data_IF_466864992175
#
_entry.id   IF_466864992175
#
_cell.length_a   1.000
_cell.length_b   1.000
_cell.length_c   1.000
_cell.angle_alpha   90.00
_cell.angle_beta   90.00
_cell.angle_gamma   90.00
#
_symmetry.space_group_name_H-M   'P 1'
#
loop_
_entity.id
_entity.type
_entity.pdbx_description
1 polymer ?
#
# COMPACT_ATOMS: atom_id res chain seq x y z
N UNK A 1 6.93 17.54 3.47
CA UNK A 1 7.56 15.93 4.00
C UNK A 1 7.38 15.40 3.23
N UNK A 2 8.67 14.75 2.60
CA UNK A 2 8.86 14.18 1.54
C UNK A 2 9.30 12.78 2.26
N UNK A 3 7.99 11.97 2.65
CA UNK A 3 8.20 10.93 3.33
C UNK A 3 8.29 9.85 2.65
N UNK A 4 9.21 8.93 1.66
CA UNK A 4 9.16 7.78 1.46
C UNK A 4 8.80 6.73 2.43
N UNK A 5 7.65 6.06 2.23
CA UNK A 5 8.03 5.17 3.04
C UNK A 5 8.70 3.44 2.63
N UNK A 6 8.96 2.52 3.45
CA UNK A 6 9.51 1.00 3.05
C UNK A 6 8.28 0.10 2.81
N UNK A 7 8.67 -0.34 1.95
CA UNK A 7 7.80 -1.45 1.56
C UNK A 7 6.84 -2.54 2.51
N UNK A 8 7.76 -2.90 3.40
CA UNK A 8 7.31 -3.66 4.41
C UNK A 8 6.29 -2.97 5.87
N UNK A 9 6.58 -1.38 5.90
CA UNK A 9 6.20 -0.70 6.87
C UNK A 9 4.80 -0.12 5.81
N UNK A 10 4.66 0.12 4.71
CA UNK A 10 3.70 0.30 3.85
C UNK A 10 2.10 -0.92 4.22
N UNK A 11 2.87 -2.40 3.85
CA UNK A 11 2.19 -3.63 3.97
C UNK A 11 1.33 -3.52 6.07
N UNK A 12 2.54 -3.54 6.51
CA UNK A 12 1.81 -3.55 7.77
C UNK A 12 0.87 -2.26 8.15
N UNK A 13 0.66 -1.16 7.79
CA UNK A 13 -0.25 -0.33 7.90
C UNK A 13 -1.28 -0.77 7.04
N UNK A 14 -1.31 -1.00 5.75
CA UNK A 14 -2.34 -1.71 5.17
C UNK A 14 -3.17 -2.48 5.98
N UNK A 15 -2.26 -3.32 6.51
CA UNK A 15 -3.00 -4.61 7.26
C UNK A 15 -3.48 -4.43 8.49
N UNK A 16 -3.47 -3.20 9.05
CA UNK A 16 -4.05 -2.16 10.14
C UNK A 16 -5.14 -1.41 9.56
N UNK A 17 -5.40 -1.01 8.67
CA UNK A 17 -6.76 -0.35 7.96
C UNK A 17 -7.36 -1.88 7.08
N UNK A 18 -7.32 -2.96 7.47
CA UNK A 18 -8.48 -3.98 7.09
C UNK A 18 -7.97 -4.70 5.26
N UNK A 19 -6.80 -3.97 4.89
CA UNK A 19 -6.77 -4.56 3.48
C UNK A 19 -5.76 -5.89 4.12
N UNK A 20 -6.04 -7.26 3.44
CA UNK A 20 -5.38 -8.55 2.72
C UNK A 20 -4.54 -8.43 2.34
N UNK A 21 -3.57 -9.72 2.42
CA UNK A 21 -2.50 -10.13 1.74
C UNK A 21 -1.35 -9.56 2.18
N UNK A 22 -0.13 -9.12 1.08
CA UNK A 22 -0.66 -9.11 -0.43
C UNK A 22 -0.83 -10.63 -1.12
N UNK A 23 -1.08 -10.99 -1.81
CA UNK A 23 -1.71 -12.02 -2.65
C UNK A 23 -0.92 -11.79 -4.25
N UNK A 24 -0.29 -13.07 -4.12
CA UNK A 24 0.62 -13.18 -5.66
C UNK A 24 -0.45 -13.33 -6.82
N UNK A 25 -0.51 -12.26 -7.48
CA UNK A 25 -1.45 -12.51 -8.55
C UNK A 25 -0.70 -13.18 -10.14
N UNK A 26 0.17 -13.69 -9.89
CA UNK A 26 1.16 -13.66 -10.74
C UNK A 26 2.62 -12.97 -10.82
N UNK A 27 2.43 -11.70 -11.91
CA UNK A 27 3.36 -10.82 -12.25
C UNK A 27 3.51 -9.78 -10.90
N UNK A 28 1.88 -9.22 -10.52
CA UNK A 28 2.30 -8.42 -9.49
C UNK A 28 1.38 -8.77 -8.18
N UNK A 29 1.76 -8.34 -7.32
CA UNK A 29 1.04 -7.96 -5.63
C UNK A 29 -0.38 -7.39 -5.84
N UNK A 30 -0.92 -8.07 -4.87
CA UNK A 30 -2.34 -7.48 -4.49
C UNK A 30 -2.63 -7.27 -3.41
N UNK A 31 -3.77 -6.40 -2.50
CA UNK A 31 -4.14 -6.83 -0.97
C UNK A 31 -5.55 -6.19 -1.63
N UNK A 32 -6.08 -7.15 -0.87
CA UNK A 32 -7.87 -7.12 -0.71
C UNK A 32 -8.34 -6.24 0.59
N UNK A 33 -9.49 -5.67 0.53
CA UNK A 33 -10.28 -4.99 1.59
C UNK A 33 -11.74 -5.30 0.70
N UNK A 34 -12.75 -5.83 1.60
CA UNK A 34 -13.95 -5.96 1.43
C UNK A 34 -14.75 -4.55 0.43
N UNK A 35 -14.53 -5.47 -0.28
CA UNK A 35 -15.46 -3.91 -1.63
C UNK A 35 -13.96 -2.86 -2.26
N UNK A 36 -12.68 -3.63 -2.14
CA UNK A 36 -11.74 -2.78 -2.60
C UNK A 36 -10.40 -3.71 -3.27
N UNK A 37 -9.83 -4.14 -4.26
CA UNK A 37 -8.64 -4.81 -4.62
C UNK A 37 -7.45 -3.86 -4.80
N UNK A 38 -6.34 -3.44 -4.25
CA UNK A 38 -5.42 -2.58 -4.29
C UNK A 38 -3.73 -3.36 -4.63
N UNK A 39 -3.75 -3.01 -6.40
CA UNK A 39 -2.05 -3.52 -7.02
C UNK A 39 -1.55 -2.44 -5.89
N UNK A 40 -0.38 -3.44 -5.35
CA UNK A 40 0.91 -2.79 -4.60
C UNK A 40 2.12 -3.34 -5.82
N UNK A 41 3.06 -2.38 -5.80
CA UNK A 41 4.17 -2.43 -6.41
C UNK A 41 5.21 -3.85 -6.15
N UNK A 42 5.33 -4.68 -7.19
CA UNK A 42 6.40 -5.68 -6.83
C UNK A 42 7.72 -5.70 -6.01
N UNK A 43 8.07 -6.73 -5.52
CA UNK A 43 8.89 -6.48 -4.21
C UNK A 43 10.64 -6.41 -5.20
N UNK A 44 10.48 -6.71 -6.52
CA UNK A 44 11.95 -7.27 -7.12
C UNK A 44 12.85 -5.84 -7.09
N UNK A 45 12.59 -4.82 -6.98
CA UNK A 45 13.56 -3.89 -6.60
C UNK A 45 13.67 -2.45 -5.41
N UNK A 46 13.13 -3.14 -4.23
CA UNK A 46 13.20 -2.49 -3.27
C UNK A 46 14.22 -1.78 -2.56
N UNK A 47 13.52 0.14 -2.31
CA UNK A 47 13.09 -0.16 -0.71
C UNK A 47 12.32 0.70 -0.23
N UNK A 48 11.85 1.84 -1.61
CA UNK A 48 10.77 3.23 -1.04
C UNK A 48 9.89 3.39 -2.02
N UNK A 49 8.72 3.30 -1.24
CA UNK A 49 7.24 3.26 -1.79
C UNK A 49 7.58 5.87 -1.83
N UNK A 50 7.69 5.84 -2.79
CA UNK A 50 7.95 7.50 -2.99
C UNK A 50 6.77 8.34 -2.88
N UNK A 51 6.61 8.89 -2.08
CA UNK A 51 5.20 10.20 -1.64
C UNK A 51 4.39 10.21 -2.84
N UNK A 52 4.54 10.46 -4.39
CA UNK A 52 3.49 10.88 -5.10
C UNK A 52 2.98 8.88 -5.15
N UNK A 53 3.84 8.23 -5.53
CA UNK A 53 3.10 6.86 -5.51
C UNK A 53 2.56 5.98 -4.11
N UNK A 54 2.80 6.44 -3.19
CA UNK A 54 1.86 6.41 -1.86
C UNK A 54 0.76 7.17 -2.08
N UNK A 55 0.41 8.53 -2.34
CA UNK A 55 -0.69 9.11 -2.72
C UNK A 55 -1.82 8.56 -3.48
N UNK A 56 -1.37 8.02 -4.99
CA UNK A 56 -1.81 7.46 -6.03
C UNK A 56 -2.44 6.19 -5.26
N UNK A 57 -1.53 5.36 -5.12
CA UNK A 57 -1.80 3.32 -3.87
C UNK A 57 -3.50 3.85 -2.96
N UNK A 58 -2.88 5.08 -2.36
CA UNK A 58 -4.00 5.54 -1.24
C UNK A 58 -4.70 5.96 -1.84
N UNK A 59 -4.97 6.64 -2.96
CA UNK A 59 -6.45 7.16 -3.48
C UNK A 59 -7.44 6.23 -4.10
N UNK A 60 -6.20 5.20 -4.72
CA UNK A 60 -7.17 4.21 -5.49
C UNK A 60 -7.91 2.79 -4.23
N UNK A 61 -6.72 3.31 -2.55
CA UNK A 61 -7.43 2.46 -1.84
C UNK A 61 -8.78 2.93 -1.04
N UNK A 62 -8.86 4.06 -1.38
CA UNK A 62 -10.25 5.04 -0.64
C UNK A 62 -9.48 5.41 0.67
N UNK A 63 -8.37 5.28 0.59
CA UNK A 63 -7.60 5.78 2.66
C UNK A 63 -7.19 7.31 2.59
N UNK A 64 -7.72 8.20 3.33
CA UNK A 64 -7.15 9.13 3.33
C UNK A 64 -5.69 9.17 3.61
N UNK A 65 -4.49 10.03 3.01
CA UNK A 65 -2.99 10.12 3.79
C UNK A 65 -3.32 10.16 5.45
N UNK A 66 -4.22 11.27 6.21
CA UNK A 66 -4.10 11.14 7.59
C UNK A 66 -4.81 9.99 8.19
N UNK A 67 -5.80 9.22 7.67
CA UNK A 67 -6.26 8.03 8.34
C UNK A 67 -4.53 7.05 8.20
N UNK A 68 -3.66 7.37 7.13
CA UNK A 68 -2.80 6.14 6.95
C UNK A 68 -1.57 6.81 8.05
N UNK A 69 -1.35 8.19 8.20
CA UNK A 69 -0.60 8.32 9.42
C UNK A 69 -0.89 8.14 10.55
N UNK A 70 -2.49 7.64 10.96
CA UNK A 70 -2.71 7.42 12.68
C UNK A 70 -2.76 6.39 12.56
N UNK A 71 -2.29 4.81 11.99
CA UNK A 71 -2.01 3.40 11.85
C UNK A 71 -0.84 3.09 12.00
#
# INVERSE_FOLDING_TARGET
MSTSINYNEFIKKMRKLGFQGPYSGGKHLFMRRRGADLLVPGPHHRKDIGPDLLLRILKQAGVSKKEFERV
#
